data_IF_143694158203
#
_entry.id   IF_143694158203
#
_cell.length_a   1.000
_cell.length_b   1.000
_cell.length_c   1.000
_cell.angle_alpha   90.00
_cell.angle_beta   90.00
_cell.angle_gamma   90.00
#
_symmetry.space_group_name_H-M   'P 1'
#
loop_
_entity.id
_entity.type
_entity.pdbx_description
1 polymer ?
#
# COMPACT_ATOMS: atom_id res chain seq x y z
N UNK A 1 -65.21 -20.11 47.73
CA UNK A 1 -63.67 -20.44 47.50
C UNK A 1 -63.17 -19.32 46.86
N UNK A 2 -62.48 -18.53 47.16
CA UNK A 2 -62.54 -16.97 46.78
C UNK A 2 -61.09 -17.30 45.75
N UNK A 3 -60.79 -16.52 44.87
CA UNK A 3 -59.83 -16.00 44.11
C UNK A 3 -58.64 -15.18 44.87
N UNK A 4 -57.18 -15.60 44.44
CA UNK A 4 -56.08 -15.53 45.06
C UNK A 4 -55.38 -15.44 43.96
N UNK A 5 -55.17 -14.75 42.65
CA UNK A 5 -54.45 -14.19 41.38
C UNK A 5 -53.78 -13.06 42.10
N UNK A 6 -52.25 -13.02 42.70
CA UNK A 6 -51.47 -11.87 42.71
C UNK A 6 -51.35 -11.16 41.15
N UNK A 7 -51.31 -9.95 41.31
CA UNK A 7 -50.87 -9.48 39.77
C UNK A 7 -49.39 -8.54 40.17
N UNK A 8 -48.31 -9.61 39.91
CA UNK A 8 -46.96 -9.15 39.34
C UNK A 8 -46.82 -7.46 39.42
N UNK A 9 -46.18 -6.89 40.16
CA UNK A 9 -46.06 -5.23 40.20
C UNK A 9 -45.13 -5.26 39.47
N UNK A 10 -45.50 -4.49 37.95
CA UNK A 10 -44.84 -3.59 37.10
C UNK A 10 -44.05 -2.61 37.79
N UNK A 11 -42.64 -2.48 37.51
CA UNK A 11 -41.64 -1.68 37.56
C UNK A 11 -42.57 -0.39 37.04
N UNK A 12 -42.36 0.75 37.98
CA UNK A 12 -42.81 2.04 37.21
C UNK A 12 -42.50 2.48 36.36
N UNK A 13 -42.60 3.06 35.05
CA UNK A 13 -41.83 3.04 33.95
C UNK A 13 -40.94 4.23 33.81
N UNK A 14 -39.72 4.41 33.44
CA UNK A 14 -38.69 5.20 33.80
C UNK A 14 -39.08 6.92 33.29
N UNK A 15 -39.21 7.62 34.61
CA UNK A 15 -39.43 8.88 34.78
C UNK A 15 -39.01 9.65 33.50
N UNK A 16 -39.97 10.26 32.51
CA UNK A 16 -39.54 11.43 31.24
C UNK A 16 -39.24 12.48 32.03
N UNK A 17 -38.37 12.98 31.97
CA UNK A 17 -36.60 14.08 31.34
C UNK A 17 -35.35 14.06 32.32
N UNK A 18 -35.08 12.84 31.11
CA UNK A 18 -32.98 12.50 31.65
C UNK A 18 -32.94 12.41 30.56
N UNK A 19 -31.97 13.78 30.36
CA UNK A 19 -31.52 13.68 29.29
C UNK A 19 -30.62 12.95 28.39
N UNK A 20 -31.00 12.30 27.23
CA UNK A 20 -30.76 11.21 26.36
C UNK A 20 -29.07 11.12 26.03
N UNK A 21 -28.76 12.70 26.61
CA UNK A 21 -26.96 12.97 26.46
C UNK A 21 -26.41 12.71 27.48
N UNK A 22 -26.80 12.07 28.71
CA UNK A 22 -26.19 11.97 29.93
C UNK A 22 -25.40 11.06 30.53
N UNK A 23 -25.65 10.01 29.37
CA UNK A 23 -25.37 8.87 29.98
C UNK A 23 -23.53 8.50 28.52
N UNK A 24 -23.19 9.50 28.16
CA UNK A 24 -21.39 9.08 27.72
C UNK A 24 -20.89 9.99 28.26
N UNK A 25 -19.92 9.95 28.75
CA UNK A 25 -18.85 10.47 29.44
C UNK A 25 -17.98 11.23 28.29
N UNK A 26 -18.30 12.95 28.42
CA UNK A 26 -17.66 13.73 27.59
C UNK A 26 -16.36 13.44 27.14
N UNK A 27 -15.78 12.62 28.63
CA UNK A 27 -13.98 12.52 27.71
C UNK A 27 -14.03 10.86 27.18
N UNK A 28 -15.34 10.35 27.33
CA UNK A 28 -15.21 9.19 26.73
C UNK A 28 -14.27 9.20 24.62
N UNK A 29 -12.97 8.17 24.76
CA UNK A 29 -12.36 8.12 24.11
C UNK A 29 -13.24 7.97 22.81
N UNK A 30 -13.67 7.15 22.65
CA UNK A 30 -15.40 6.58 21.44
C UNK A 30 -15.93 7.58 20.63
N UNK A 31 -16.79 8.45 21.28
CA UNK A 31 -16.95 9.44 21.71
C UNK A 31 -17.00 10.71 20.65
N UNK A 32 -15.22 11.28 21.89
CA UNK A 32 -14.39 12.19 20.75
C UNK A 32 -14.14 11.82 19.14
N UNK A 33 -14.08 10.22 18.94
CA UNK A 33 -13.48 9.64 18.11
C UNK A 33 -14.46 10.46 17.20
N UNK A 34 -15.85 9.55 17.53
CA UNK A 34 -17.41 9.62 16.51
C UNK A 34 -17.33 11.46 16.64
N UNK A 35 -16.86 12.34 17.29
CA UNK A 35 -16.86 13.80 16.96
C UNK A 35 -16.34 14.60 15.59
N UNK A 36 -15.26 13.70 16.19
CA UNK A 36 -14.13 14.02 15.16
C UNK A 36 -14.36 13.73 14.10
N UNK A 37 -14.48 12.48 13.51
CA UNK A 37 -14.99 11.86 12.38
C UNK A 37 -15.67 12.62 11.29
N UNK A 38 -16.60 13.52 11.60
CA UNK A 38 -17.43 14.23 10.66
C UNK A 38 -16.36 15.41 10.45
N UNK A 39 -15.56 15.74 10.91
CA UNK A 39 -14.21 16.94 10.52
C UNK A 39 -13.11 16.27 9.53
N UNK A 40 -12.89 14.83 9.86
CA UNK A 40 -11.65 14.15 9.00
C UNK A 40 -12.58 13.63 7.95
N UNK A 41 -14.10 13.70 7.65
CA UNK A 41 -14.00 13.24 6.41
C UNK A 41 -14.69 14.24 6.03
N UNK A 42 -15.03 15.90 5.98
CA UNK A 42 -15.00 16.90 5.29
C UNK A 42 -13.40 17.28 5.08
N UNK A 43 -12.41 17.19 5.60
CA UNK A 43 -10.76 17.45 5.15
C UNK A 43 -10.76 16.38 4.25
N UNK A 44 -10.99 15.29 4.21
CA UNK A 44 -11.01 14.15 2.73
C UNK A 44 -11.84 14.57 1.83
N UNK A 45 -13.03 14.80 1.81
CA UNK A 45 -13.54 15.87 0.69
C UNK A 45 -12.85 16.83 -0.01
N UNK A 46 -12.39 17.68 1.30
CA UNK A 46 -11.98 19.08 0.26
C UNK A 46 -10.95 18.30 -0.22
N UNK A 47 -10.05 17.44 0.12
CA UNK A 47 -8.67 16.80 -0.52
C UNK A 47 -8.93 16.21 -1.82
N UNK A 48 -9.58 15.30 -1.87
CA UNK A 48 -10.59 14.71 -2.87
C UNK A 48 -11.06 16.12 -3.89
N UNK A 49 -11.46 16.91 -3.57
CA UNK A 49 -11.77 18.15 -4.23
C UNK A 49 -10.31 18.84 -5.29
N UNK A 50 -9.51 18.94 -4.45
CA UNK A 50 -8.50 19.80 -4.55
C UNK A 50 -7.47 18.69 -5.65
N UNK A 51 -7.76 17.42 -5.43
CA UNK A 51 -6.78 16.47 -5.99
C UNK A 51 -7.74 16.17 -7.48
N UNK A 52 -9.06 16.25 -7.52
CA UNK A 52 -10.19 15.99 -8.82
C UNK A 52 -9.51 16.21 -9.99
N UNK A 53 -9.09 17.55 -10.56
CA UNK A 53 -8.17 18.08 -11.59
C UNK A 53 -6.98 16.92 -12.14
N UNK A 54 -6.19 17.30 -10.72
CA UNK A 54 -5.06 16.36 -11.42
C UNK A 54 -5.20 14.66 -11.67
N UNK A 55 -6.45 14.03 -10.97
CA UNK A 55 -6.72 13.11 -10.87
C UNK A 55 -7.02 12.61 -12.35
N UNK A 56 -7.96 13.49 -12.91
CA UNK A 56 -8.69 13.82 -14.33
C UNK A 56 -7.63 13.67 -15.33
N UNK A 57 -6.54 14.81 -15.48
CA UNK A 57 -5.31 15.26 -16.08
C UNK A 57 -4.51 13.78 -16.35
N UNK A 58 -4.23 13.25 -15.30
CA UNK A 58 -3.37 11.88 -15.47
C UNK A 58 -4.22 10.48 -15.90
N UNK A 59 -5.54 10.66 -15.89
CA UNK A 59 -6.16 9.47 -16.46
C UNK A 59 -6.78 10.20 -18.01
N UNK A 60 -6.23 11.35 -18.67
CA UNK A 60 -6.91 11.79 -19.65
C UNK A 60 -6.07 10.96 -20.76
N UNK A 61 -6.97 10.68 -21.48
CA UNK A 61 -6.27 9.89 -22.89
C UNK A 61 -5.58 10.91 -24.02
N UNK A 62 -6.55 12.23 -24.25
CA UNK A 62 -5.74 12.84 -24.82
C UNK A 62 -4.40 13.34 -24.29
N UNK A 63 -4.46 13.80 -22.99
CA UNK A 63 -2.98 14.18 -22.70
C UNK A 63 -2.14 13.18 -23.00
N UNK A 64 -2.30 12.03 -22.53
CA UNK A 64 -1.10 11.14 -22.78
C UNK A 64 -0.53 11.26 -24.04
N UNK A 65 -1.71 11.01 -25.43
CA UNK A 65 -1.23 10.90 -26.46
C UNK A 65 -0.21 11.94 -26.84
N UNK A 66 -0.73 13.64 -26.48
CA UNK A 66 -0.14 14.88 -26.57
C UNK A 66 1.55 14.69 -25.88
N UNK A 67 1.46 14.36 -24.79
CA UNK A 67 2.72 14.14 -23.86
C UNK A 67 3.52 13.13 -24.67
N UNK A 68 3.50 11.79 -25.21
CA UNK A 68 3.73 10.64 -26.21
C UNK A 68 4.28 11.31 -27.47
N UNK A 69 3.49 12.43 -28.09
CA UNK A 69 4.22 12.70 -29.41
C UNK A 69 5.16 14.21 -28.92
N UNK A 70 4.72 14.78 -28.11
CA UNK A 70 6.14 15.77 -27.89
C UNK A 70 7.20 15.30 -27.35
N UNK A 71 7.13 14.13 -26.42
CA UNK A 71 8.73 13.10 -26.12
C UNK A 71 9.20 12.88 -27.50
N UNK A 72 8.31 12.15 -28.33
CA UNK A 72 9.34 11.81 -29.85
C UNK A 72 9.56 12.84 -30.33
N UNK A 73 8.60 13.90 -30.54
CA UNK A 73 9.38 15.18 -31.58
C UNK A 73 11.04 15.68 -30.53
N UNK A 74 10.87 15.60 -29.07
CA UNK A 74 12.56 15.92 -28.15
C UNK A 74 13.07 14.97 -28.69
N UNK A 75 12.50 14.37 -28.71
CA UNK A 75 14.10 12.86 -29.18
C UNK A 75 14.36 13.21 -30.86
N UNK A 76 14.01 13.26 -31.43
CA UNK A 76 14.15 13.35 -32.84
C UNK A 76 14.82 14.31 -33.78
N UNK A 77 14.79 15.68 -32.14
CA UNK A 77 15.55 16.95 -32.51
C UNK A 77 16.71 16.87 -31.97
N UNK A 78 17.02 16.10 -31.48
CA UNK A 78 18.32 15.50 -30.86
C UNK A 78 18.93 15.98 -29.44
N UNK A 79 17.82 16.66 -28.48
CA UNK A 79 17.87 17.42 -27.26
C UNK A 79 17.63 16.34 -26.33
N UNK A 80 18.98 15.24 -26.32
CA UNK A 80 19.36 14.44 -25.00
C UNK A 80 19.63 14.82 -23.69
N UNK A 81 18.74 16.01 -23.20
CA UNK A 81 18.61 16.49 -22.00
C UNK A 81 17.72 15.76 -20.83
N UNK A 82 18.36 16.31 -19.36
CA UNK A 82 17.28 15.56 -18.39
C UNK A 82 15.63 15.79 -18.66
N UNK A 83 15.45 16.93 -19.24
CA UNK A 83 13.84 17.30 -18.83
C UNK A 83 13.20 15.82 -20.19
N UNK A 84 13.67 15.64 -21.20
CA UNK A 84 13.13 14.06 -22.03
C UNK A 84 13.06 12.91 -20.83
N UNK A 85 13.94 12.71 -20.35
CA UNK A 85 13.95 11.43 -18.88
C UNK A 85 12.61 12.00 -18.02
N UNK A 86 12.95 13.38 -17.99
CA UNK A 86 11.74 13.44 -16.52
C UNK A 86 10.04 13.55 -17.30
N UNK A 87 9.95 13.90 -18.68
CA UNK A 87 9.31 13.86 -19.60
C UNK A 87 8.33 12.26 -19.60
N UNK A 88 9.65 11.34 -20.05
CA UNK A 88 9.66 9.84 -20.09
C UNK A 88 9.07 8.86 -18.79
N UNK A 89 9.18 9.39 -17.79
CA UNK A 89 8.93 9.05 -16.32
C UNK A 89 7.59 9.70 -16.08
N UNK A 90 6.96 10.80 -16.20
CA UNK A 90 5.83 11.01 -16.27
C UNK A 90 4.91 10.27 -16.70
N UNK A 91 5.42 10.37 -18.29
CA UNK A 91 4.36 9.00 -19.35
C UNK A 91 4.11 7.87 -18.61
N UNK A 92 5.37 7.64 -18.38
CA UNK A 92 5.10 6.05 -17.68
C UNK A 92 4.19 5.90 -16.57
N UNK A 93 4.54 6.75 -15.88
CA UNK A 93 3.60 6.78 -14.45
C UNK A 93 2.35 6.89 -14.94
N UNK A 94 1.95 7.94 -15.71
CA UNK A 94 0.53 7.43 -16.03
C UNK A 94 -0.21 6.64 -16.80
N UNK A 95 0.86 5.77 -17.99
CA UNK A 95 0.74 4.44 -18.01
C UNK A 95 -0.08 3.35 -17.35
N UNK A 96 0.89 3.64 -16.24
CA UNK A 96 0.79 2.17 -14.94
C UNK A 96 -0.92 2.90 -14.01
N UNK A 97 -1.55 4.18 -14.49
CA UNK A 97 -2.63 4.26 -13.46
C UNK A 97 -4.20 3.57 -14.15
N UNK A 98 -3.56 2.41 -15.32
CA UNK A 98 -4.52 1.56 -15.57
C UNK A 98 -5.62 0.74 -14.89
N UNK A 99 -7.10 1.24 -14.63
CA UNK A 99 -7.97 0.62 -13.84
C UNK A 99 -8.05 -0.93 -14.42
N UNK A 100 -6.98 -1.29 -13.61
CA UNK A 100 -7.23 -3.38 -14.13
C UNK A 100 -7.74 -3.86 -13.66
N UNK A 101 -9.01 -4.80 -14.79
CA UNK A 101 -10.12 -5.56 -14.45
C UNK A 101 -9.66 -6.26 -13.61
N UNK A 102 -8.48 -6.98 -12.31
CA UNK A 102 -8.44 -8.18 -11.75
C UNK A 102 -8.43 -7.67 -10.31
N UNK A 103 -8.52 -7.93 -9.62
CA UNK A 103 -8.14 -7.68 -8.25
C UNK A 103 -6.88 -7.82 -8.09
N UNK A 104 -6.18 -6.83 -8.21
CA UNK A 104 -4.36 -6.93 -7.75
C UNK A 104 -5.08 -7.04 -6.16
N UNK A 105 -4.46 -8.19 -5.64
CA UNK A 105 -4.80 -8.17 -4.14
C UNK A 105 -4.19 -6.30 -3.82
N UNK A 106 -5.12 -6.08 -2.88
CA UNK A 106 -4.75 -4.58 -2.11
C UNK A 106 -3.43 -4.21 -2.18
N UNK A 107 -3.13 -3.47 -3.05
CA UNK A 107 -1.91 -2.92 -3.29
C UNK A 107 -1.90 -2.07 -1.87
N UNK A 108 -1.54 -2.31 -1.04
CA UNK A 108 -1.74 -1.97 0.34
C UNK A 108 -0.15 -0.89 0.07
N UNK A 109 -0.19 0.12 -0.79
CA UNK A 109 1.09 0.68 -0.46
C UNK A 109 1.91 1.64 0.84
N UNK A 110 1.10 0.87 1.88
CA UNK A 110 1.59 0.51 3.31
C UNK A 110 3.06 0.50 2.77
N UNK A 111 4.22 1.44 3.07
CA UNK A 111 5.19 1.67 2.69
C UNK A 111 5.88 0.87 2.86
N UNK A 112 6.25 0.28 1.50
CA UNK A 112 6.63 -0.65 0.88
C UNK A 112 8.17 -0.84 0.92
N UNK A 113 9.15 -1.70 1.94
CA UNK A 113 10.30 -1.52 1.91
C UNK A 113 11.38 -1.65 0.22
N UNK A 114 12.61 -0.74 0.48
CA UNK A 114 13.13 -0.94 -1.13
C UNK A 114 13.61 -2.56 -0.68
N UNK A 115 14.04 -2.90 -1.91
CA UNK A 115 14.40 -4.18 -2.52
C UNK A 115 16.14 -3.91 -2.25
N UNK A 116 17.09 -3.10 -2.41
CA UNK A 116 18.35 -2.78 -1.93
C UNK A 116 18.29 -1.82 -0.85
N UNK A 117 18.00 -2.56 0.40
CA UNK A 117 18.22 -1.90 1.46
C UNK A 117 19.43 -1.79 2.32
N UNK A 118 20.49 -2.66 1.57
CA UNK A 118 21.72 -2.85 2.28
C UNK A 118 22.17 -1.72 2.20
N UNK A 119 22.97 -0.84 3.48
CA UNK A 119 23.72 0.28 3.51
C UNK A 119 25.43 -0.35 3.04
N UNK A 120 26.13 0.71 2.81
CA UNK A 120 27.62 0.47 2.42
C UNK A 120 28.15 -0.26 3.36
N UNK A 121 28.04 0.21 4.56
CA UNK A 121 28.42 -1.00 6.33
C UNK A 121 28.42 -2.14 6.14
N UNK A 122 26.93 -2.44 5.64
CA UNK A 122 26.72 -4.36 5.74
C UNK A 122 27.57 -4.94 4.31
N UNK A 123 27.86 -4.18 3.02
CA UNK A 123 28.36 -4.37 2.23
C UNK A 123 29.91 -4.59 2.09
N UNK A 124 30.81 -4.55 3.09
CA UNK A 124 32.07 -4.81 3.38
C UNK A 124 32.48 -6.36 3.81
N UNK A 125 31.23 -6.98 4.30
CA UNK A 125 31.30 -8.35 5.10
C UNK A 125 30.98 -9.15 3.72
N UNK A 126 30.20 -8.34 2.56
CA UNK A 126 30.06 -9.94 1.56
C UNK A 126 31.02 -9.90 0.37
N UNK A 127 30.32 -11.18 -0.30
CA UNK A 127 31.44 -11.69 -0.79
C UNK A 127 31.38 -10.63 -2.14
N UNK A 128 32.02 -10.79 -3.18
CA UNK A 128 32.29 -9.82 -4.39
C UNK A 128 31.04 -10.65 -5.33
N UNK A 129 30.16 -9.40 -5.56
CA UNK A 129 28.68 -9.88 -6.50
C UNK A 129 27.49 -9.93 -5.37
N UNK A 130 27.62 -10.36 -4.60
CA UNK A 130 26.96 -11.12 -3.52
C UNK A 130 25.33 -10.10 -3.26
N UNK A 131 26.27 -9.36 -3.30
CA UNK A 131 24.45 -7.90 -2.96
C UNK A 131 23.61 -7.61 -4.11
N UNK A 132 24.33 -8.02 -5.09
CA UNK A 132 23.62 -8.12 -6.15
C UNK A 132 22.79 -9.18 -6.49
N UNK A 133 23.09 -10.22 -5.83
CA UNK A 133 22.84 -11.67 -5.74
C UNK A 133 21.36 -11.61 -4.69
N UNK A 134 21.58 -10.89 -3.80
CA UNK A 134 20.65 -10.67 -2.53
C UNK A 134 19.97 -9.72 -3.70
N UNK A 135 19.66 -8.39 -4.15
CA UNK A 135 18.56 -7.79 -4.93
C UNK A 135 18.49 -8.90 -5.97
N UNK A 136 18.72 -9.66 -6.74
CA UNK A 136 18.25 -10.53 -7.50
C UNK A 136 17.47 -11.65 -6.93
N UNK A 137 17.30 -12.09 -6.08
CA UNK A 137 16.11 -12.95 -5.15
C UNK A 137 15.29 -12.26 -4.44
N UNK A 138 15.64 -11.37 -3.91
CA UNK A 138 14.27 -10.61 -3.35
C UNK A 138 13.40 -9.77 -4.02
N UNK A 139 13.91 -9.49 -5.33
CA UNK A 139 13.12 -9.62 -6.40
C UNK A 139 12.08 -10.72 -7.17
N UNK A 140 12.64 -11.69 -7.23
CA UNK A 140 11.98 -12.97 -7.71
C UNK A 140 10.91 -13.36 -6.28
N UNK A 141 11.05 -13.00 -5.08
CA UNK A 141 10.03 -12.83 -4.02
C UNK A 141 8.98 -11.95 -4.23
N UNK A 142 9.18 -10.67 -4.61
CA UNK A 142 8.63 -9.31 -5.01
C UNK A 142 7.84 -9.94 -6.25
N UNK A 143 8.26 -10.65 -7.26
CA UNK A 143 7.49 -10.85 -8.26
C UNK A 143 6.50 -12.15 -7.95
N UNK A 144 6.62 -13.04 -7.43
CA UNK A 144 5.58 -14.13 -6.88
C UNK A 144 4.94 -13.92 -5.93
N UNK A 145 5.21 -12.66 -4.68
CA UNK A 145 3.84 -11.84 -4.14
C UNK A 145 2.84 -10.97 -5.65
N UNK A 146 3.34 -10.26 -6.66
CA UNK A 146 2.93 -9.50 -7.57
C UNK A 146 1.90 -10.79 -8.20
N UNK A 147 2.37 -11.80 -8.82
CA UNK A 147 1.19 -12.71 -9.35
C UNK A 147 0.45 -13.76 -8.89
N UNK A 148 0.87 -13.67 -7.19
CA UNK A 148 -0.27 -14.42 -6.68
C UNK A 148 0.52 -15.93 -6.14
N UNK A 149 1.58 -16.19 -6.64
CA UNK A 149 2.42 -17.40 -6.59
C UNK A 149 2.54 -17.79 -4.91
N UNK A 150 2.83 -16.63 -4.48
CA UNK A 150 3.19 -16.70 -2.87
C UNK A 150 2.11 -17.46 -1.76
N UNK A 151 0.78 -17.85 -2.80
CA UNK A 151 0.09 -18.42 -1.92
C UNK A 151 0.26 -19.76 -1.54
N UNK A 152 1.31 -20.60 -2.52
CA UNK A 152 2.25 -21.56 -1.95
C UNK A 152 3.23 -21.26 -0.52
N UNK A 153 2.35 -21.65 0.42
CA UNK A 153 3.14 -22.03 1.76
C UNK A 153 4.06 -23.17 1.56
N UNK A 154 5.61 -22.64 2.02
CA UNK A 154 6.93 -23.42 2.29
C UNK A 154 7.44 -23.37 0.71
N UNK A 155 7.25 -22.51 -0.06
CA UNK A 155 8.22 -22.15 -1.64
C UNK A 155 9.47 -21.40 -1.22
N UNK A 156 10.54 -22.25 -1.44
CA UNK A 156 11.97 -21.33 -1.37
C UNK A 156 12.68 -21.39 -2.75
N UNK A 157 12.93 -20.17 -2.53
CA UNK A 157 13.77 -19.95 -3.83
C UNK A 157 15.31 -19.78 -3.19
N UNK A 158 16.23 -20.26 -4.20
CA UNK A 158 17.83 -20.56 -3.79
C UNK A 158 18.85 -20.05 -4.96
N UNK A 159 19.51 -19.24 -4.42
CA UNK A 159 20.35 -18.37 -5.84
C UNK A 159 21.76 -18.73 -5.72
N UNK A 160 22.36 -19.56 -5.85
CA UNK A 160 24.28 -19.57 -5.67
C UNK A 160 24.95 -18.59 -6.19
N UNK A 161 26.03 -17.99 -4.96
CA UNK A 161 26.50 -16.52 -5.00
C UNK A 161 27.81 -16.82 -5.90
N UNK A 162 28.24 -17.69 -5.88
CA UNK A 162 29.31 -17.55 -6.39
C UNK A 162 29.41 -19.41 -7.36
N UNK A 163 30.14 -19.18 -8.57
CA UNK A 163 31.02 -20.82 -9.17
C UNK A 163 31.92 -21.21 -8.09
N UNK A 164 32.83 -20.35 -7.59
CA UNK A 164 34.07 -21.21 -6.52
C UNK A 164 33.79 -21.36 -5.15
N UNK A 165 32.47 -20.96 -4.76
CA UNK A 165 32.22 -21.31 -3.14
C UNK A 165 30.42 -21.87 -3.22
N UNK A 166 30.66 -23.16 -2.94
CA UNK A 166 29.55 -23.54 -3.12
C UNK A 166 28.20 -23.11 -1.76
N UNK A 167 28.19 -21.82 -2.12
CA UNK A 167 27.21 -20.94 -1.07
C UNK A 167 25.61 -20.57 -1.45
N UNK A 168 25.22 -20.81 -1.09
CA UNK A 168 23.55 -20.41 -1.54
C UNK A 168 22.47 -19.12 -0.61
N UNK A 169 22.04 -18.59 -1.19
CA UNK A 169 20.94 -17.29 -0.24
C UNK A 169 19.04 -18.13 -0.68
N UNK A 170 18.97 -17.96 0.36
CA UNK A 170 17.46 -18.53 0.66
C UNK A 170 17.20 -17.36 1.79
N UNK A 171 15.02 -17.22 1.61
CA UNK A 171 14.78 -16.20 2.40
C UNK A 171 14.79 -17.06 3.60
N UNK A 172 14.56 -15.85 4.68
CA UNK A 172 14.63 -16.26 5.79
C UNK A 172 12.87 -17.36 6.09
N UNK A 173 13.06 -18.23 7.18
CA UNK A 173 11.62 -18.75 7.30
C UNK A 173 10.69 -17.96 8.30
N UNK A 174 9.42 -18.19 7.97
CA UNK A 174 8.45 -16.76 8.53
C UNK A 174 8.25 -15.35 7.69
N UNK A 175 9.16 -14.84 6.72
CA UNK A 175 8.51 -14.26 5.84
C UNK A 175 7.96 -14.04 4.77
N UNK A 176 7.29 -13.48 4.99
CA UNK A 176 6.16 -13.20 3.47
C UNK A 176 6.90 -12.89 2.12
N UNK A 177 6.28 -12.99 1.48
CA UNK A 177 6.77 -12.80 -0.38
C UNK A 177 7.35 -11.52 -0.37
N UNK A 178 6.15 -10.85 0.57
CA UNK A 178 6.27 -9.24 -0.14
C UNK A 178 7.29 -8.46 0.90
N UNK A 179 7.92 -9.07 1.96
CA UNK A 179 8.92 -8.64 3.09
C UNK A 179 10.02 -8.79 2.32
N UNK A 180 10.41 -9.75 2.05
CA UNK A 180 11.71 -10.24 1.69
C UNK A 180 12.42 -9.52 1.04
N UNK A 181 13.56 -8.63 1.60
CA UNK A 181 14.73 -7.19 0.90
C UNK A 181 16.03 -8.11 0.79
N UNK A 182 17.12 -7.24 0.55
CA UNK A 182 18.53 -7.88 -0.07
C UNK A 182 19.09 -8.26 1.76
N UNK A 183 18.86 -7.17 2.47
CA UNK A 183 19.20 -7.44 3.54
C UNK A 183 19.30 -9.05 4.83
N UNK A 184 17.77 -9.77 4.14
CA UNK A 184 17.43 -10.35 4.85
C UNK A 184 17.73 -11.98 4.80
#
# INVERSE_FOLDING_TARGET
>A
MSEDTVPEAASPPPSQGQHYFDRFSEDDPEYLRLRNRAADLRQDFNLMEQKKRVTMILQSPSFREELEGLIQEQMKKGNNSSNIWALRQIADFMASTSHAVFPASSMNFSMMTPINDLHTADSLNLAKGERLMRCKISSVYRLLDLYGWAQLSDTYVTLRVSKEQDHFLISPKGVSCSEVTASS
#
